data_IF_661328589091
#
_entry.id   IF_661328589091
#
_cell.length_a   1.000
_cell.length_b   1.000
_cell.length_c   1.000
_cell.angle_alpha   90.00
_cell.angle_beta   90.00
_cell.angle_gamma   90.00
#
_symmetry.space_group_name_H-M   'P 1'
#
loop_
_entity.id
_entity.type
_entity.pdbx_description
1 polymer ?
#
# COMPACT_ATOMS: atom_id res chain seq x y z
N UNK A 1 13.09 -63.03 37.99
CA UNK A 1 12.05 -62.82 36.88
C UNK A 1 12.33 -61.95 35.61
N UNK A 2 12.33 -62.75 34.57
CA UNK A 2 12.20 -63.73 33.62
C UNK A 2 13.12 -63.81 32.53
N UNK A 3 13.96 -64.27 32.26
CA UNK A 3 14.22 -65.56 30.98
C UNK A 3 14.56 -64.81 30.14
N UNK A 4 15.53 -64.54 29.52
CA UNK A 4 16.18 -66.00 28.51
C UNK A 4 14.95 -65.65 27.21
N UNK A 5 16.00 -66.18 26.23
CA UNK A 5 16.83 -67.30 25.13
C UNK A 5 16.90 -66.65 23.71
N UNK A 6 17.82 -67.18 22.99
CA UNK A 6 18.72 -68.03 21.84
C UNK A 6 19.47 -67.77 21.32
N UNK A 7 20.58 -68.07 21.68
CA UNK A 7 21.41 -69.04 20.90
C UNK A 7 21.32 -69.30 18.94
N UNK A 8 22.31 -69.11 18.01
CA UNK A 8 23.51 -69.54 18.11
C UNK A 8 24.28 -69.66 16.56
N UNK A 9 25.47 -69.80 16.31
CA UNK A 9 25.62 -70.68 15.13
C UNK A 9 26.13 -69.82 13.70
N UNK A 10 27.48 -69.88 13.77
CA UNK A 10 28.45 -69.59 12.62
C UNK A 10 28.61 -71.07 12.02
N UNK A 11 28.63 -70.81 10.40
CA UNK A 11 29.86 -71.33 10.03
C UNK A 11 30.47 -70.79 8.93
N UNK A 12 31.61 -70.80 8.94
CA UNK A 12 32.76 -70.39 8.07
C UNK A 12 32.41 -71.44 6.64
N UNK A 13 32.33 -70.87 5.12
CA UNK A 13 33.08 -71.52 4.34
C UNK A 13 33.18 -70.50 3.31
N UNK A 14 34.62 -69.69 3.00
CA UNK A 14 35.59 -70.76 2.07
C UNK A 14 35.11 -69.68 0.23
N UNK A 15 36.14 -68.93 -0.02
CA UNK A 15 36.26 -68.56 -1.37
C UNK A 15 35.61 -68.98 -2.44
N UNK A 16 35.21 -68.23 -3.07
CA UNK A 16 35.41 -68.46 -4.92
C UNK A 16 35.58 -66.63 -5.32
N UNK A 17 36.80 -66.63 -6.15
CA UNK A 17 37.23 -65.13 -6.74
C UNK A 17 35.94 -65.18 -8.12
N UNK A 18 35.59 -64.76 -8.43
CA UNK A 18 35.24 -64.35 -9.47
C UNK A 18 35.35 -62.70 -10.71
N UNK A 19 36.66 -62.21 -10.67
CA UNK A 19 36.46 -60.65 -11.44
C UNK A 19 36.41 -60.90 -12.72
N UNK A 20 35.51 -60.13 -12.68
CA UNK A 20 35.09 -59.47 -14.36
C UNK A 20 34.73 -58.48 -14.10
N UNK A 21 35.76 -57.40 -14.66
CA UNK A 21 35.66 -55.96 -15.31
C UNK A 21 34.90 -56.09 -16.42
N UNK A 22 33.88 -55.03 -16.58
CA UNK A 22 33.91 -54.22 -17.48
C UNK A 22 33.31 -53.03 -17.08
N UNK A 23 33.66 -51.74 -17.90
CA UNK A 23 33.50 -50.60 -17.60
C UNK A 23 31.86 -50.09 -18.08
N UNK A 24 31.36 -49.03 -17.65
CA UNK A 24 30.96 -47.59 -18.53
C UNK A 24 30.32 -46.84 -17.31
N UNK A 25 30.42 -45.59 -17.57
CA UNK A 25 29.71 -44.36 -16.88
C UNK A 25 29.65 -44.03 -15.52
N UNK A 26 30.66 -42.69 -15.35
CA UNK A 26 30.03 -42.03 -14.92
C UNK A 26 29.05 -41.31 -15.45
N UNK A 27 27.55 -41.76 -14.79
CA UNK A 27 26.35 -40.74 -15.45
C UNK A 27 26.85 -39.91 -14.57
N UNK A 28 27.12 -38.82 -14.79
CA UNK A 28 26.58 -37.63 -14.36
C UNK A 28 25.47 -37.05 -14.05
N UNK A 29 24.05 -37.53 -13.74
CA UNK A 29 22.77 -37.02 -13.87
C UNK A 29 23.18 -35.41 -13.51
N UNK A 30 22.76 -34.59 -14.75
CA UNK A 30 22.46 -33.51 -15.24
C UNK A 30 21.14 -33.81 -13.69
N UNK A 31 21.01 -32.54 -12.93
CA UNK A 31 19.46 -32.31 -12.10
C UNK A 31 19.19 -32.30 -13.20
N UNK A 32 17.76 -33.25 -14.03
CA UNK A 32 16.37 -32.63 -14.05
C UNK A 32 16.04 -30.95 -13.88
N UNK A 33 16.52 -30.54 -14.95
CA UNK A 33 15.79 -28.94 -15.03
C UNK A 33 14.25 -29.19 -15.06
N UNK A 34 14.24 -28.94 -13.90
CA UNK A 34 12.28 -28.62 -13.57
C UNK A 34 12.61 -27.48 -14.43
N UNK A 35 12.30 -27.49 -15.71
CA UNK A 35 11.54 -26.97 -16.91
C UNK A 35 10.01 -26.59 -16.12
N UNK A 36 10.04 -25.42 -15.14
CA UNK A 36 8.73 -25.03 -14.81
C UNK A 36 8.46 -24.44 -15.99
N UNK A 37 7.54 -24.12 -16.92
CA UNK A 37 7.07 -23.54 -17.80
C UNK A 37 7.09 -22.10 -17.00
N UNK A 38 7.96 -21.52 -17.75
CA UNK A 38 7.70 -19.71 -17.16
C UNK A 38 6.23 -19.37 -17.17
N UNK A 39 5.54 -19.73 -16.48
CA UNK A 39 4.12 -19.21 -16.05
C UNK A 39 3.94 -17.45 -16.22
N UNK A 40 3.99 -17.02 -17.41
CA UNK A 40 3.33 -15.22 -17.42
C UNK A 40 1.97 -15.39 -16.36
N UNK A 41 2.28 -14.38 -15.46
CA UNK A 41 1.02 -14.22 -14.74
C UNK A 41 0.73 -12.99 -15.38
N UNK A 42 -0.20 -12.83 -15.75
CA UNK A 42 -1.26 -12.14 -16.29
C UNK A 42 -1.80 -11.27 -15.26
N UNK A 43 -1.11 -10.00 -14.54
CA UNK A 43 -1.46 -9.27 -13.78
C UNK A 43 -2.53 -8.00 -14.20
N UNK A 44 -4.11 -7.66 -13.91
CA UNK A 44 -4.94 -7.04 -14.64
C UNK A 44 -4.50 -5.66 -13.68
N UNK A 45 -4.32 -4.44 -14.39
CA UNK A 45 -4.14 -3.47 -13.46
C UNK A 45 -5.02 -2.42 -14.23
N UNK A 46 -5.23 -1.77 -13.18
CA UNK A 46 -6.21 -0.59 -13.24
C UNK A 46 -5.22 0.66 -13.09
N UNK A 47 -5.02 1.89 -14.18
CA UNK A 47 -4.39 3.03 -14.11
C UNK A 47 -5.24 4.24 -13.85
N UNK A 48 -5.20 5.10 -13.33
CA UNK A 48 -6.11 6.56 -12.87
C UNK A 48 -5.25 7.54 -13.32
N UNK A 49 -6.31 8.03 -14.21
CA UNK A 49 -6.04 9.87 -14.68
C UNK A 49 -6.70 10.82 -13.54
N UNK A 50 -6.04 11.79 -13.02
CA UNK A 50 -6.69 12.67 -11.93
C UNK A 50 -6.77 13.84 -12.69
N UNK A 51 -7.73 15.04 -12.11
CA UNK A 51 -7.43 16.40 -12.17
C UNK A 51 -7.62 17.37 -11.28
N UNK A 52 -7.30 18.30 -10.82
CA UNK A 52 -8.00 19.20 -9.28
C UNK A 52 -8.77 20.01 -9.95
N UNK A 53 -10.11 19.79 -9.44
CA UNK A 53 -11.46 20.72 -9.43
C UNK A 53 -11.41 21.62 -8.61
N UNK A 54 -11.18 21.88 -7.31
CA UNK A 54 -10.65 23.03 -6.51
C UNK A 54 -9.20 22.46 -5.68
N UNK A 55 -8.72 24.19 -5.31
CA UNK A 55 -9.43 25.22 -5.38
C UNK A 55 -9.49 25.87 -6.91
N UNK A 56 -8.76 25.44 -7.61
CA UNK A 56 -8.50 25.43 -9.32
C UNK A 56 -8.70 24.46 -10.10
N UNK A 57 -9.44 25.12 -11.76
CA UNK A 57 -9.37 23.48 -12.64
C UNK A 57 -7.81 23.01 -12.83
N UNK A 58 -7.65 22.09 -12.95
CA UNK A 58 -6.34 21.76 -13.69
C UNK A 58 -5.55 20.48 -13.37
N UNK A 59 -5.27 20.15 -14.72
CA UNK A 59 -4.76 18.70 -14.56
C UNK A 59 -3.34 17.94 -13.35
N UNK A 60 -2.74 19.45 -12.83
CA UNK A 60 -1.44 18.74 -11.97
C UNK A 60 -2.49 19.17 -11.05
N UNK A 61 -1.67 17.99 -9.40
CA UNK A 61 -2.20 17.80 -8.52
C UNK A 61 -1.69 18.77 -7.38
N UNK A 62 -1.46 20.06 -8.11
CA UNK A 62 0.16 21.02 -7.59
C UNK A 62 -0.82 22.37 -7.52
N UNK A 63 -1.50 23.00 -6.14
CA UNK A 63 -1.89 24.30 -6.01
C UNK A 63 -0.76 24.62 -5.12
N UNK A 64 -0.96 26.42 -5.51
CA UNK A 64 -0.31 27.70 -4.34
C UNK A 64 -0.95 28.72 -4.66
N UNK A 65 -0.50 29.76 -3.44
CA UNK A 65 -1.18 30.31 -3.35
C UNK A 65 -0.18 31.39 -2.62
N UNK A 66 -0.63 32.25 -1.94
CA UNK A 66 0.18 33.42 -0.54
C UNK A 66 0.83 32.17 0.24
N UNK A 67 -0.05 31.61 1.09
CA UNK A 67 0.06 30.92 2.37
C UNK A 67 0.81 29.82 1.72
N UNK A 68 0.72 28.99 1.13
CA UNK A 68 1.53 27.50 1.02
C UNK A 68 1.52 26.86 0.05
N UNK A 69 2.12 25.97 -0.71
CA UNK A 69 1.80 25.34 -1.50
C UNK A 69 1.82 23.88 -1.40
N UNK A 70 0.72 23.29 -1.84
CA UNK A 70 -0.10 22.04 -1.21
C UNK A 70 -0.27 20.95 -3.16
N UNK A 71 0.73 19.83 -2.74
CA UNK A 71 0.68 18.86 -3.52
C UNK A 71 0.06 17.57 -3.13
N UNK A 72 -1.01 17.15 -3.99
CA UNK A 72 -1.50 15.88 -3.35
C UNK A 72 -1.35 14.21 -3.92
N UNK A 73 -1.17 13.58 -3.40
CA UNK A 73 -0.35 11.94 -3.84
C UNK A 73 -1.59 11.06 -4.19
N UNK A 74 -2.36 10.72 -4.71
CA UNK A 74 -3.60 9.68 -4.88
C UNK A 74 -3.16 8.81 -4.55
N UNK A 75 -3.15 7.61 -3.92
CA UNK A 75 -2.77 5.92 -3.62
C UNK A 75 -4.00 5.35 -3.44
N UNK A 76 -4.06 3.69 -3.63
CA UNK A 76 -5.24 3.06 -3.52
C UNK A 76 -5.63 3.61 -1.97
N UNK A 77 -4.64 3.47 -0.79
CA UNK A 77 -5.46 3.15 0.69
C UNK A 77 -5.23 4.58 1.29
N UNK A 78 -4.41 5.73 0.81
CA UNK A 78 -4.26 6.57 1.00
C UNK A 78 -4.26 8.15 0.18
N UNK A 79 -4.08 9.46 0.52
CA UNK A 79 -3.69 10.67 0.23
C UNK A 79 -2.29 10.85 0.94
N UNK A 80 -1.28 10.95 -0.14
CA UNK A 80 -0.32 11.49 0.48
C UNK A 80 -0.38 13.33 0.09
N UNK A 81 -0.10 14.27 0.75
CA UNK A 81 0.01 15.60 1.40
C UNK A 81 1.52 15.91 1.16
N UNK A 82 2.16 16.78 0.32
CA UNK A 82 3.11 17.54 0.59
C UNK A 82 2.61 19.06 0.52
N UNK A 83 3.45 19.38 1.76
CA UNK A 83 3.01 21.03 2.10
C UNK A 83 4.12 21.48 2.46
N UNK A 84 3.89 22.93 1.59
CA UNK A 84 5.20 23.66 1.75
C UNK A 84 4.48 25.18 2.33
N UNK A 85 5.06 25.13 3.68
CA UNK A 85 4.80 26.90 4.02
C UNK A 85 5.46 27.93 3.63
N UNK A 86 4.67 28.47 3.11
CA UNK A 86 5.25 29.98 2.18
C UNK A 86 5.35 31.48 3.41
N UNK A 87 5.02 31.42 4.28
CA UNK A 87 4.80 32.62 5.20
C UNK A 87 6.10 32.29 5.70
N UNK A 88 6.33 33.65 6.35
CA UNK A 88 7.39 34.00 7.46
C UNK A 88 6.95 33.52 8.80
N UNK A 89 5.84 33.29 8.95
CA UNK A 89 5.42 32.75 10.51
C UNK A 89 5.47 30.99 10.03
N UNK A 90 4.73 30.54 11.19
CA UNK A 90 4.44 29.17 11.28
C UNK A 90 3.49 29.04 10.87
N UNK A 91 2.22 28.04 10.45
CA UNK A 91 1.41 27.12 10.88
C UNK A 91 0.85 26.09 11.02
N UNK A 92 -0.72 25.86 11.37
CA UNK A 92 -0.65 24.49 11.97
C UNK A 92 -1.79 24.01 11.68
N UNK A 93 -1.41 22.45 11.31
CA UNK A 93 -2.70 21.47 10.97
C UNK A 93 -3.25 21.13 12.02
N UNK A 94 -4.51 21.43 12.65
CA UNK A 94 -5.36 20.53 13.48
C UNK A 94 -5.79 19.32 12.94
N UNK A 95 -5.29 18.04 12.63
CA UNK A 95 -5.73 16.68 11.85
C UNK A 95 -7.23 16.13 12.77
N UNK A 96 -7.34 16.79 13.59
CA UNK A 96 -9.24 16.49 14.43
C UNK A 96 -9.60 17.25 13.38
N UNK A 97 -9.62 18.09 13.23
CA UNK A 97 -10.63 18.89 12.15
C UNK A 97 -10.26 18.76 10.08
N UNK A 98 -9.39 17.53 10.09
CA UNK A 98 -9.21 17.88 8.97
C UNK A 98 -10.12 16.42 8.65
N UNK A 99 -10.95 16.39 7.00
CA UNK A 99 -11.82 15.37 6.74
C UNK A 99 -11.28 15.30 5.07
N UNK A 100 -11.63 13.91 5.16
CA UNK A 100 -11.91 13.43 3.52
C UNK A 100 -13.33 13.75 3.34
N UNK A 101 -13.66 14.16 2.06
CA UNK A 101 -15.04 13.95 1.22
C UNK A 101 -14.81 12.99 0.04
N UNK A 102 -15.73 11.85 0.58
CA UNK A 102 -16.42 10.80 -0.38
C UNK A 102 -16.91 10.98 -1.80
N UNK A 103 -16.79 10.31 -2.75
CA UNK A 103 -17.71 10.55 -4.38
C UNK A 103 -19.11 11.20 -3.45
N UNK A 104 -20.06 10.71 -2.44
CA UNK A 104 -21.12 10.89 -2.01
C UNK A 104 -21.13 12.66 -1.54
N UNK A 105 -20.00 12.96 -1.02
CA UNK A 105 -20.06 14.44 -0.64
C UNK A 105 -20.22 14.46 0.54
N UNK A 106 -19.86 12.90 1.54
CA UNK A 106 -19.78 12.87 2.96
C UNK A 106 -18.72 13.39 3.81
N UNK A 107 -18.51 13.65 4.80
CA UNK A 107 -16.90 14.03 5.35
C UNK A 107 -17.24 13.32 6.41
N UNK A 108 -15.76 12.15 6.24
CA UNK A 108 -14.62 11.07 7.14
C UNK A 108 -14.09 11.60 7.41
N UNK A 109 -13.98 11.08 9.23
CA UNK A 109 -12.32 11.73 10.03
C UNK A 109 -11.46 11.06 9.40
N UNK A 110 -9.80 11.44 9.47
CA UNK A 110 -8.98 11.40 8.82
C UNK A 110 -7.97 10.61 9.44
N UNK A 111 -6.75 9.54 9.51
CA UNK A 111 -5.85 9.33 10.38
C UNK A 111 -4.42 9.45 9.79
N UNK A 112 -3.84 9.70 9.77
CA UNK A 112 -2.29 9.91 9.51
C UNK A 112 -1.27 8.64 9.50
N UNK A 113 -0.66 8.51 8.17
CA UNK A 113 0.62 7.90 8.75
C UNK A 113 0.15 6.29 8.63
N UNK A 114 -1.13 5.65 8.38
CA UNK A 114 -1.57 4.28 8.81
C UNK A 114 -1.14 3.83 10.03
N UNK A 115 -1.77 4.83 11.45
CA UNK A 115 -1.32 4.52 12.30
C UNK A 115 -2.13 2.99 12.34
N UNK A 116 -1.97 1.87 13.49
CA UNK A 116 -2.39 0.44 13.64
C UNK A 116 -3.58 0.62 13.79
N UNK A 117 -4.78 0.40 12.62
CA UNK A 117 -5.77 0.39 12.73
C UNK A 117 -6.82 0.42 14.36
N UNK A 118 -5.92 -0.24 15.28
CA UNK A 118 -6.12 -0.18 16.67
C UNK A 118 -6.61 1.03 17.23
N UNK A 119 -5.97 2.34 16.83
CA UNK A 119 -5.55 3.11 17.66
C UNK A 119 -6.35 4.66 16.81
N UNK A 120 -7.63 4.48 15.71
CA UNK A 120 -8.14 5.47 15.00
C UNK A 120 -8.68 6.41 15.75
N UNK A 121 -8.83 6.03 16.45
CA UNK A 121 -9.75 7.06 17.45
C UNK A 121 -9.45 7.48 18.45
N UNK A 122 -8.14 7.93 18.29
CA UNK A 122 -7.02 8.58 19.19
C UNK A 122 -6.87 10.28 19.05
N UNK A 123 -6.95 11.15 20.09
CA UNK A 123 -6.84 12.40 19.80
C UNK A 123 -5.59 12.52 18.92
N UNK A 124 -5.68 12.96 17.65
CA UNK A 124 -4.11 13.81 16.88
C UNK A 124 -3.53 14.82 17.55
N UNK A 125 -2.33 14.86 17.50
CA UNK A 125 -1.23 15.98 17.64
C UNK A 125 -1.30 16.63 17.07
N UNK A 126 -1.64 18.52 16.76
CA UNK A 126 -1.69 18.90 15.92
C UNK A 126 0.33 19.21 15.13
N UNK A 127 0.00 19.52 13.98
CA UNK A 127 1.30 19.73 13.06
C UNK A 127 1.69 20.84 12.86
N UNK A 128 3.03 21.68 13.61
CA UNK A 128 3.43 22.92 13.13
C UNK A 128 4.20 22.85 12.22
N UNK A 129 4.11 23.48 11.24
CA UNK A 129 5.41 23.53 10.23
C UNK A 129 6.16 24.98 10.21
N UNK A 130 7.52 24.86 10.37
CA UNK A 130 8.51 26.54 10.23
C UNK A 130 8.11 27.09 8.89
N UNK A 131 8.34 28.54 8.97
CA UNK A 131 8.54 28.94 7.63
C UNK A 131 9.57 28.12 6.34
N UNK A 132 9.32 28.39 5.14
CA UNK A 132 9.71 27.45 4.53
C UNK A 132 9.74 25.92 4.63
N UNK A 133 8.80 25.76 5.45
CA UNK A 133 9.55 23.93 6.09
C UNK A 133 8.43 23.27 5.35
N UNK A 134 9.00 21.92 5.13
CA UNK A 134 8.21 21.02 4.50
C UNK A 134 7.29 19.75 5.63
N UNK A 135 6.08 19.65 4.69
CA UNK A 135 5.24 18.49 5.59
C UNK A 135 5.23 17.43 4.51
N UNK A 136 5.73 16.20 4.51
CA UNK A 136 5.24 15.27 4.07
C UNK A 136 4.01 14.08 4.73
N UNK A 137 2.93 13.81 4.12
CA UNK A 137 2.07 12.85 5.00
C UNK A 137 1.20 12.48 3.61
N UNK A 138 0.62 11.29 4.89
CA UNK A 138 -0.29 10.61 4.32
C UNK A 138 -1.63 10.49 5.36
N UNK A 139 -2.78 10.28 4.68
CA UNK A 139 -4.46 10.68 5.17
C UNK A 139 -4.95 9.58 4.49
N UNK A 140 -5.89 9.14 5.19
CA UNK A 140 -7.02 7.83 4.80
C UNK A 140 -8.18 8.11 5.51
N UNK A 141 -9.32 7.87 5.07
CA UNK A 141 -10.62 7.74 5.88
C UNK A 141 -10.04 6.84 7.14
N UNK A 142 -10.44 7.68 8.41
CA UNK A 142 -10.95 6.76 9.65
C UNK A 142 -11.80 4.83 10.06
N UNK A 143 -13.15 5.60 9.15
CA UNK A 143 -13.76 4.79 8.94
C UNK A 143 -13.92 4.19 7.44
N UNK A 144 -12.41 4.02 6.92
CA UNK A 144 -12.41 2.90 5.56
C UNK A 144 -11.97 1.46 6.44
N UNK A 145 -11.70 1.19 7.49
CA UNK A 145 -10.70 0.36 8.64
C UNK A 145 -12.27 -0.33 8.85
N UNK A 146 -12.42 -1.73 8.71
CA UNK A 146 -13.03 -2.99 9.38
C UNK A 146 -12.11 -3.91 9.81
N UNK A 147 -12.89 -4.98 10.33
CA UNK A 147 -12.13 -6.36 11.01
C UNK A 147 -12.76 -6.79 10.34
N UNK A 148 -11.43 -7.53 9.04
CA UNK A 148 -11.52 -8.83 8.21
C UNK A 148 -11.60 -9.89 8.57
N UNK A 149 -11.54 -11.19 8.28
CA UNK A 149 -11.11 -12.53 8.95
C UNK A 149 -9.70 -12.78 8.87
N UNK A 150 -8.98 -11.86 8.20
CA UNK A 150 -7.48 -11.88 8.33
C UNK A 150 -7.05 -10.37 9.33
N UNK A 151 -8.23 -10.31 10.52
CA UNK A 151 -8.10 -8.87 11.07
C UNK A 151 -7.96 -7.74 10.59
N UNK A 152 -7.22 -6.79 11.08
CA UNK A 152 -7.87 -5.10 10.29
C UNK A 152 -7.33 -5.08 8.95
N UNK A 153 -8.44 -4.22 8.25
CA UNK A 153 -8.40 -4.04 6.61
C UNK A 153 -8.64 -3.26 6.70
N UNK A 154 -8.50 -2.27 5.58
CA UNK A 154 -8.76 -0.76 4.87
C UNK A 154 -9.69 -0.82 3.76
N UNK A 155 -11.06 -0.09 3.46
CA UNK A 155 -11.27 -0.04 2.27
C UNK A 155 -10.89 1.01 0.86
N UNK A 156 -10.41 0.48 0.00
CA UNK A 156 -9.61 1.59 -1.06
C UNK A 156 -10.24 2.82 -1.49
N UNK A 157 -9.37 3.99 -1.37
CA UNK A 157 -9.67 5.51 -1.85
C UNK A 157 -9.87 5.30 -3.31
N UNK A 158 -9.01 4.49 -3.83
CA UNK A 158 -8.81 4.11 -5.85
C UNK A 158 -8.53 2.77 -5.37
N UNK A 159 -9.26 1.95 -5.57
CA UNK A 159 -8.94 0.15 -5.84
C UNK A 159 -8.46 -0.05 -6.96
N UNK A 160 -7.39 -0.82 -7.15
CA UNK A 160 -7.01 -1.47 -8.39
C UNK A 160 -7.57 -3.16 -8.54
N UNK A 161 -9.13 -3.16 -8.51
CA UNK A 161 -10.22 -4.00 -8.57
C UNK A 161 -10.78 -3.20 -9.62
N UNK A 162 -11.80 -4.02 -10.03
CA UNK A 162 -12.97 -3.75 -11.08
C UNK A 162 -13.57 -3.09 -10.93
N UNK A 163 -13.66 -2.28 -9.60
CA UNK A 163 -14.75 -1.65 -9.19
C UNK A 163 -14.28 -0.01 -9.19
N UNK A 164 -12.92 -0.16 -9.53
CA UNK A 164 -11.88 1.12 -10.28
C UNK A 164 -12.97 1.95 -11.20
N UNK A 165 -13.09 0.92 -12.21
CA UNK A 165 -14.33 1.67 -13.40
C UNK A 165 -15.33 2.19 -13.13
N UNK A 166 -15.72 1.92 -12.15
CA UNK A 166 -17.17 2.69 -11.46
C UNK A 166 -16.91 4.64 -10.63
N UNK A 167 -15.51 4.55 -10.31
CA UNK A 167 -14.88 5.62 -10.21
C UNK A 167 -15.03 6.87 -11.01
N UNK A 168 -14.43 6.16 -12.26
CA UNK A 168 -14.81 7.28 -13.48
C UNK A 168 -16.02 8.61 -13.55
N UNK A 169 -15.08 9.90 -13.59
CA UNK A 169 -15.91 10.84 -13.01
C UNK A 169 -16.41 11.33 -11.44
N UNK A 170 -16.05 10.32 -10.29
CA UNK A 170 -15.97 10.68 -8.99
C UNK A 170 -15.41 11.99 -8.66
N UNK A 171 -15.65 12.04 -7.61
CA UNK A 171 -14.66 13.33 -6.47
C UNK A 171 -14.57 12.57 -5.59
N UNK A 172 -13.40 12.84 -4.80
CA UNK A 172 -12.59 12.93 -3.70
C UNK A 172 -12.35 14.04 -3.08
N UNK A 173 -12.31 13.96 -2.30
CA UNK A 173 -11.97 15.75 -1.60
C UNK A 173 -11.33 15.42 -0.25
N UNK A 174 -10.32 16.66 0.23
CA UNK A 174 -9.20 16.97 1.04
C UNK A 174 -9.82 17.81 1.66
N UNK A 175 -10.65 18.53 2.83
CA UNK A 175 -10.73 19.23 3.72
C UNK A 175 -9.79 19.84 4.84
N UNK A 176 -9.10 20.85 4.62
CA UNK A 176 -7.84 21.26 5.14
C UNK A 176 -7.61 22.56 5.63
N UNK A 177 -8.06 22.69 7.20
CA UNK A 177 -7.52 23.74 8.15
C UNK A 177 -6.71 23.94 8.00
N UNK A 178 -6.43 25.33 7.59
CA UNK A 178 -4.85 25.84 8.17
C UNK A 178 -4.65 26.59 9.16
N UNK A 179 -4.44 26.70 10.40
CA UNK A 179 -4.00 27.94 11.30
C UNK A 179 -2.83 28.55 10.61
N UNK A 180 -2.83 30.24 10.20
CA UNK A 180 -1.56 31.02 10.34
C UNK A 180 -2.33 32.22 10.69
N UNK A 181 -0.85 32.22 11.94
CA UNK A 181 -1.34 33.00 12.68
C UNK A 181 -2.49 32.67 13.99
N UNK A 182 -3.95 34.03 13.88
CA UNK A 182 -4.95 34.00 15.11
C UNK A 182 -5.82 33.68 13.76
N UNK A 183 -6.11 33.44 12.57
CA UNK A 183 -6.58 33.06 11.36
C UNK A 183 -6.59 31.87 10.74
N UNK A 184 -7.66 31.38 10.28
CA UNK A 184 -7.82 29.84 10.14
C UNK A 184 -8.34 30.00 8.87
N UNK A 185 -7.06 29.52 7.72
CA UNK A 185 -7.73 29.42 6.14
C UNK A 185 -8.21 27.51 5.66
N UNK A 186 -9.25 28.04 5.25
CA UNK A 186 -9.70 26.67 5.36
C UNK A 186 -9.45 26.14 3.52
N UNK A 187 -9.19 25.24 3.36
CA UNK A 187 -8.36 24.66 1.80
C UNK A 187 -9.72 23.41 2.04
N UNK A 188 -10.09 23.48 0.47
CA UNK A 188 -10.96 22.43 -0.07
C UNK A 188 -9.93 21.98 -1.06
N UNK A 189 -9.57 20.87 -1.26
CA UNK A 189 -8.94 20.31 -2.56
C UNK A 189 -9.92 19.45 -2.39
N UNK A 190 -10.48 19.49 -4.30
CA UNK A 190 -11.15 18.29 -4.55
C UNK A 190 -10.58 17.81 -5.89
N UNK A 191 -10.86 16.14 -5.90
CA UNK A 191 -9.61 15.66 -6.96
C UNK A 191 -11.01 14.67 -8.01
N UNK A 192 -11.06 15.05 -9.00
CA UNK A 192 -11.83 14.20 -10.31
C UNK A 192 -11.06 13.26 -10.32
N UNK A 193 -11.61 11.76 -10.72
CA UNK A 193 -10.99 10.80 -11.78
C UNK A 193 -11.42 11.10 -13.05
N UNK A 194 -10.71 11.40 -13.80
CA UNK A 194 -10.66 11.60 -15.43
C UNK A 194 -11.02 10.39 -16.00
N UNK A 195 -10.24 9.46 -15.74
CA UNK A 195 -10.24 8.46 -16.50
C UNK A 195 -9.73 7.18 -15.49
N UNK A 196 -10.18 6.50 -16.11
CA UNK A 196 -9.20 4.91 -15.32
C UNK A 196 -9.43 3.66 -16.73
N UNK A 197 -8.31 3.61 -16.88
CA UNK A 197 -7.61 2.00 -18.16
C UNK A 197 -7.46 0.89 -17.53
N UNK A 198 -7.88 0.08 -18.04
CA UNK A 198 -7.55 -1.34 -17.62
C UNK A 198 -6.80 -1.58 -18.44
N UNK A 199 -5.20 -2.85 -18.13
CA UNK A 199 -4.44 -2.48 -18.73
C UNK A 199 -4.05 -4.28 -18.19
N UNK A 200 -3.08 -4.98 -18.95
CA UNK A 200 -2.40 -6.21 -18.22
C UNK A 200 -1.15 -5.87 -18.83
N UNK A 201 -0.25 -6.13 -17.22
CA UNK A 201 0.74 -6.63 -17.22
C UNK A 201 1.35 -7.93 -16.96
N UNK A 202 2.22 -8.34 -17.72
CA UNK A 202 2.89 -9.69 -18.00
C UNK A 202 3.97 -9.29 -17.37
N UNK A 203 3.92 -10.25 -16.00
CA UNK A 203 5.20 -10.26 -15.19
C UNK A 203 6.35 -11.48 -15.58
#
# INVERSE_FOLDING_TARGET
STGCIEEAYMPRIICAVLIVLLATGCATRKPASLNTPDHQIEETIYRYQYAMTSPIQQTSMEYRDENLFCRLLPQELVIGLDIINLQEETITIDWNQVRMIDPEGNAHPIVQNMVILRDMHRTRIPTTIMPQGVLNETIAPSDNAYLGFAGWQQRPIFPKTEDALSLKGAKVGVYLPVKIQNRVTNYLFEIVVTDVTKGIMIR
#
